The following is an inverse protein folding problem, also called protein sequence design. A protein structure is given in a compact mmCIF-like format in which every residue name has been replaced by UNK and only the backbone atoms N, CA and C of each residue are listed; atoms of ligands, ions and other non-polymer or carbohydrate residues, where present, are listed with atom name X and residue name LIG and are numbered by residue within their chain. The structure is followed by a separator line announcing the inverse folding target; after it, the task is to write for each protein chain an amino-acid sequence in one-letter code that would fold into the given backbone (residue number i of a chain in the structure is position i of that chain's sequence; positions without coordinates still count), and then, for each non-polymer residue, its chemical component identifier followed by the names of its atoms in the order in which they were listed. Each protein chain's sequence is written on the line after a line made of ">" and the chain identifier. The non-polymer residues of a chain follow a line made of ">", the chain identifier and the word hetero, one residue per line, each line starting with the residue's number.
data_IF_943370782042
#
_entry.id   IF_943370782042
#
_cell.length_a   1.000
_cell.length_b   1.000
_cell.length_c   1.000
_cell.angle_alpha   90.00
_cell.angle_beta   90.00
_cell.angle_gamma   90.00
#
_symmetry.space_group_name_H-M   'P 1'
#
loop_
_entity.id
_entity.type
_entity.pdbx_description
1 polymer ?
#
# COMPACT_ATOMS: atom_id res chain seq x y z
N UNK A 1 -32.12 6.58 -3.32
CA UNK A 1 -33.39 7.31 -2.68
C UNK A 1 -32.96 8.66 -2.05
N UNK A 2 -34.05 9.48 -2.12
CA UNK A 2 -34.02 11.03 -2.10
C UNK A 2 -34.19 11.65 -0.68
N UNK A 3 -33.10 12.49 -0.47
CA UNK A 3 -32.74 13.10 0.71
C UNK A 3 -33.82 13.28 1.60
N UNK A 4 -34.04 12.98 2.66
CA UNK A 4 -34.58 13.38 4.11
C UNK A 4 -33.92 13.88 4.56
N UNK A 5 -34.02 15.06 4.45
CA UNK A 5 -33.10 16.63 4.90
C UNK A 5 -33.35 16.71 6.51
N UNK A 6 -34.97 16.53 7.01
CA UNK A 6 -35.15 16.66 8.26
C UNK A 6 -36.24 15.20 8.66
N UNK A 7 -35.35 14.27 9.19
CA UNK A 7 -36.42 13.12 9.77
C UNK A 7 -37.02 13.77 11.18
N UNK A 8 -37.19 12.73 11.85
CA UNK A 8 -37.58 12.63 13.36
C UNK A 8 -36.63 11.78 13.95
N UNK A 9 -35.94 11.61 15.43
CA UNK A 9 -35.39 10.98 16.15
C UNK A 9 -36.06 9.23 15.65
N UNK A 10 -36.73 9.21 15.48
CA UNK A 10 -37.22 7.85 15.85
C UNK A 10 -37.42 7.53 14.40
N UNK A 11 -37.83 8.29 13.17
CA UNK A 11 -37.77 7.72 11.93
C UNK A 11 -36.19 7.76 11.24
N UNK A 12 -35.55 8.15 11.74
CA UNK A 12 -33.85 7.94 11.87
C UNK A 12 -33.58 6.51 12.65
N UNK A 13 -34.00 6.16 13.71
CA UNK A 13 -33.43 5.10 14.59
C UNK A 13 -34.18 3.95 14.28
N UNK A 14 -35.16 4.18 13.43
CA UNK A 14 -35.80 2.92 12.30
C UNK A 14 -34.95 2.45 11.50
N UNK A 15 -34.71 3.70 10.31
CA UNK A 15 -33.79 3.25 9.13
C UNK A 15 -32.40 2.62 9.78
N UNK A 16 -32.09 3.10 10.79
CA UNK A 16 -30.59 2.87 11.44
C UNK A 16 -30.60 1.18 12.03
N UNK A 17 -31.43 0.84 12.39
CA UNK A 17 -31.60 -0.31 13.31
C UNK A 17 -31.70 -1.41 11.61
N UNK A 18 -32.50 -1.04 10.72
CA UNK A 18 -32.07 -1.73 9.33
C UNK A 18 -31.10 -1.58 8.95
N UNK A 19 -30.09 -0.55 8.45
CA UNK A 19 -28.54 -0.48 8.16
C UNK A 19 -27.89 -1.76 9.11
N UNK A 20 -27.55 -1.39 10.02
CA UNK A 20 -27.58 -2.09 11.47
C UNK A 20 -27.00 -3.60 11.17
N UNK A 21 -28.00 -4.23 10.55
CA UNK A 21 -28.47 -5.28 10.61
C UNK A 21 -27.60 -5.91 9.02
N UNK A 22 -27.44 -4.94 8.33
CA UNK A 22 -26.23 -5.07 6.96
C UNK A 22 -25.46 -4.68 7.50
N UNK A 23 -24.64 -4.17 8.26
CA UNK A 23 -23.52 -3.64 8.88
C UNK A 23 -23.10 -4.66 9.63
N UNK A 24 -23.42 -5.62 10.35
CA UNK A 24 -23.63 -7.18 10.48
C UNK A 24 -23.33 -8.04 10.22
N UNK A 25 -23.85 -8.13 9.30
CA UNK A 25 -23.57 -8.86 7.90
C UNK A 25 -22.28 -9.42 7.44
N UNK A 26 -21.84 -7.48 7.05
CA UNK A 26 -20.82 -7.21 6.52
C UNK A 26 -19.29 -7.57 7.35
N UNK A 27 -19.73 -7.69 9.00
CA UNK A 27 -19.04 -7.94 10.00
C UNK A 27 -18.76 -9.49 9.67
N UNK A 28 -19.43 -10.28 9.96
CA UNK A 28 -19.68 -11.86 10.10
C UNK A 28 -18.64 -11.84 8.78
N UNK A 29 -19.17 -11.55 7.19
CA UNK A 29 -18.36 -11.93 6.34
C UNK A 29 -16.80 -11.50 6.43
N UNK A 30 -16.50 -10.76 6.93
CA UNK A 30 -15.18 -9.84 7.31
C UNK A 30 -14.25 -10.91 8.27
N UNK A 31 -15.19 -11.42 9.03
CA UNK A 31 -14.75 -12.44 10.00
C UNK A 31 -14.13 -13.72 9.15
N UNK A 32 -15.66 -14.20 8.32
CA UNK A 32 -15.11 -15.32 7.58
C UNK A 32 -14.15 -15.11 7.22
N UNK A 33 -13.81 -13.93 6.35
CA UNK A 33 -12.27 -14.14 4.87
C UNK A 33 -11.47 -13.68 5.84
N UNK A 34 -11.52 -12.63 7.05
CA UNK A 34 -10.14 -13.42 7.86
C UNK A 34 -9.66 -14.27 8.20
N UNK A 35 -10.32 -15.80 8.53
CA UNK A 35 -10.50 -17.32 8.67
C UNK A 35 -9.15 -17.70 7.31
N UNK A 36 -10.52 -17.36 6.34
CA UNK A 36 -9.66 -18.02 5.20
C UNK A 36 -8.36 -17.42 5.08
N UNK A 37 -8.04 -16.01 5.42
CA UNK A 37 -6.54 -16.00 5.07
C UNK A 37 -5.54 -16.35 5.84
N UNK A 38 -5.90 -16.90 7.05
CA UNK A 38 -4.74 -17.75 7.99
C UNK A 38 -4.99 -19.26 7.71
N UNK A 39 -5.99 -19.88 6.80
CA UNK A 39 -5.90 -20.96 6.31
C UNK A 39 -4.94 -20.89 4.95
N UNK A 40 -4.61 -20.04 4.36
CA UNK A 40 -3.90 -20.22 3.42
C UNK A 40 -2.93 -21.18 3.60
N UNK A 41 -2.24 -21.89 2.52
CA UNK A 41 -0.80 -23.06 2.20
C UNK A 41 0.64 -21.85 2.18
N UNK A 42 1.14 -22.43 3.86
CA UNK A 42 2.61 -21.44 3.84
C UNK A 42 3.21 -21.87 2.78
N UNK A 43 4.05 -20.74 2.19
CA UNK A 43 5.42 -21.23 1.17
C UNK A 43 6.91 -20.99 2.24
N UNK A 44 7.36 -22.06 2.07
CA UNK A 44 8.91 -21.64 3.06
C UNK A 44 10.04 -20.70 1.90
N UNK A 45 10.43 -19.71 2.74
CA UNK A 45 11.28 -18.78 2.23
C UNK A 45 13.07 -18.82 2.76
N UNK A 46 13.47 -19.78 1.40
CA UNK A 46 14.71 -20.16 1.58
C UNK A 46 15.86 -19.14 1.05
N UNK A 47 15.29 -18.07 0.34
CA UNK A 47 16.30 -16.92 -0.30
C UNK A 47 16.53 -15.98 1.06
N UNK A 48 17.97 -15.80 1.17
CA UNK A 48 18.91 -14.76 2.13
C UNK A 48 18.64 -13.25 1.91
N UNK A 49 17.11 -12.86 2.11
CA UNK A 49 16.99 -11.53 1.44
C UNK A 49 17.94 -10.63 2.78
N UNK A 50 18.31 -9.18 1.87
CA UNK A 50 19.36 -8.39 3.15
C UNK A 50 18.22 -6.80 3.10
N UNK A 51 18.75 -5.97 4.01
CA UNK A 51 18.03 -4.82 3.76
C UNK A 51 18.57 -3.87 4.79
N UNK A 52 18.65 -2.50 4.21
CA UNK A 52 19.05 -1.65 5.47
C UNK A 52 18.63 -1.46 6.08
N UNK A 53 18.76 -1.29 7.57
CA UNK A 53 17.47 -0.62 8.30
C UNK A 53 18.53 0.61 9.20
N UNK A 54 17.70 1.42 10.11
CA UNK A 54 18.36 2.13 11.14
C UNK A 54 19.55 1.02 12.09
N UNK A 55 19.03 0.40 12.25
CA UNK A 55 19.98 -0.81 13.22
C UNK A 55 21.18 -1.35 12.52
N UNK A 56 21.31 -1.35 10.99
CA UNK A 56 22.41 -1.68 10.02
C UNK A 56 21.55 -2.47 9.16
N UNK A 57 22.61 -3.70 8.43
CA UNK A 57 22.18 -4.91 7.64
C UNK A 57 21.17 -5.56 8.55
N UNK A 58 20.12 -5.99 7.98
CA UNK A 58 19.17 -7.54 8.42
C UNK A 58 18.86 -8.38 7.43
N UNK A 59 18.73 -9.35 7.94
CA UNK A 59 17.87 -10.70 7.50
C UNK A 59 16.58 -10.37 7.46
N UNK A 60 15.67 -10.62 6.29
CA UNK A 60 14.09 -11.10 6.57
C UNK A 60 13.89 -12.00 8.16
N UNK A 61 14.70 -12.50 8.24
CA UNK A 61 14.37 -13.61 9.82
C UNK A 61 14.74 -12.36 11.03
N UNK A 62 15.41 -11.09 10.94
CA UNK A 62 15.95 -10.37 11.71
C UNK A 62 14.71 -9.28 12.00
N UNK A 63 13.67 -8.76 10.47
CA UNK A 63 13.19 -7.94 10.93
C UNK A 63 11.71 -8.67 11.80
N UNK A 64 11.90 -10.01 12.39
CA UNK A 64 10.41 -10.13 12.84
C UNK A 64 10.93 -9.84 14.71
N UNK A 65 12.63 -9.27 15.15
CA UNK A 65 12.22 -8.64 16.11
C UNK A 65 11.94 -9.49 17.39
N UNK A 66 11.99 -10.57 17.27
CA UNK A 66 11.71 -11.78 18.10
C UNK A 66 10.62 -12.41 18.52
N UNK A 67 9.62 -11.49 17.25
CA UNK A 67 7.86 -12.07 17.23
C UNK A 67 7.63 -13.35 16.04
N UNK A 68 6.93 -13.83 16.32
CA UNK A 68 6.38 -14.87 15.46
C UNK A 68 6.18 -14.63 13.94
N UNK A 69 5.55 -13.49 14.03
CA UNK A 69 4.59 -12.91 13.00
C UNK A 69 5.54 -11.86 12.67
N UNK A 70 4.97 -11.60 11.36
CA UNK A 70 5.74 -10.35 10.35
C UNK A 70 4.61 -9.57 9.26
N UNK A 71 4.27 -8.19 9.74
CA UNK A 71 3.49 -7.79 8.47
C UNK A 71 4.85 -6.59 7.85
N UNK A 72 5.05 -7.08 5.87
CA UNK A 72 5.48 -5.87 5.89
C UNK A 72 4.62 -5.10 4.77
N UNK A 73 4.22 -3.65 5.09
CA UNK A 73 3.67 -2.74 3.57
C UNK A 73 4.96 -2.64 2.95
N UNK A 74 4.66 -2.88 1.35
CA UNK A 74 5.56 -2.59 0.12
C UNK A 74 4.95 -1.47 0.06
N UNK A 75 5.74 -0.10 0.31
CA UNK A 75 5.79 1.47 0.38
C UNK A 75 6.23 1.52 -0.98
N UNK A 76 5.68 2.10 -2.06
CA UNK A 76 6.35 2.99 -3.08
C UNK A 76 7.22 3.84 -3.03
N UNK A 77 8.22 3.93 -2.76
CA UNK A 77 9.49 4.56 -3.06
C UNK A 77 10.76 3.94 -3.47
N UNK A 78 10.74 4.91 -5.01
CA UNK A 78 12.22 4.55 -5.80
C UNK A 78 12.83 5.51 -5.33
N UNK A 79 14.39 4.57 -5.75
CA UNK A 79 15.37 5.13 -5.97
C UNK A 79 15.44 6.51 -7.08
N UNK A 80 14.88 6.56 -8.13
CA UNK A 80 14.89 7.76 -9.03
C UNK A 80 13.30 8.85 -8.62
N UNK A 81 12.89 8.25 -7.47
CA UNK A 81 11.52 9.46 -6.70
C UNK A 81 12.43 10.49 -6.49
N UNK A 82 11.52 12.02 -6.68
CA UNK A 82 11.75 12.85 -5.47
C UNK A 82 11.53 13.32 -4.30
N UNK A 83 9.92 12.72 -4.34
CA UNK A 83 8.95 12.50 -2.63
C UNK A 83 8.81 10.66 -3.10
N UNK A 84 8.43 10.37 -1.92
CA UNK A 84 7.30 8.77 -2.02
C UNK A 84 5.82 8.82 -2.44
N UNK A 85 5.55 7.59 -2.58
CA UNK A 85 4.06 8.24 -3.61
C UNK A 85 3.03 8.46 -2.59
N UNK A 86 1.86 9.27 -3.05
CA UNK A 86 1.25 9.79 -1.75
C UNK A 86 -0.10 9.00 -1.63
N UNK A 87 0.04 8.05 -2.13
CA UNK A 87 -1.28 7.02 -1.95
C UNK A 87 -0.62 5.76 -0.71
N UNK A 88 0.83 6.02 -0.55
CA UNK A 88 1.14 5.35 0.17
C UNK A 88 1.25 5.98 1.44
N UNK A 89 1.91 7.74 0.73
CA UNK A 89 2.20 7.87 2.47
C UNK A 89 0.91 8.50 3.01
N UNK A 90 -0.28 8.18 2.36
CA UNK A 90 -1.69 8.44 3.31
C UNK A 90 -1.93 7.05 3.85
N UNK A 91 -1.65 6.24 3.65
CA UNK A 91 -2.04 4.93 4.35
C UNK A 91 -0.80 4.63 5.73
N UNK A 92 0.34 5.45 5.47
CA UNK A 92 1.27 5.25 6.41
C UNK A 92 1.21 6.46 7.54
N UNK A 93 0.72 6.79 7.10
CA UNK A 93 0.50 8.14 8.13
C UNK A 93 -0.61 7.82 9.28
N UNK A 94 -1.24 6.21 8.76
CA UNK A 94 -2.07 5.54 10.35
C UNK A 94 -0.91 4.86 10.92
N UNK A 95 0.03 4.57 10.65
CA UNK A 95 1.40 3.42 11.35
C UNK A 95 1.30 3.82 12.15
N UNK A 96 1.89 4.87 12.66
CA UNK A 96 2.47 5.51 13.83
C UNK A 96 1.47 5.35 14.95
N UNK A 97 0.23 5.22 15.12
CA UNK A 97 -0.66 5.10 16.20
C UNK A 97 -0.81 3.55 16.32
N UNK A 98 -0.77 2.97 15.34
CA UNK A 98 -1.21 1.67 15.12
C UNK A 98 0.19 0.24 15.67
N UNK A 99 1.03 0.99 14.68
CA UNK A 99 2.45 -0.41 14.68
C UNK A 99 2.19 -1.13 16.25
N UNK A 100 2.73 -0.58 17.19
CA UNK A 100 2.87 -0.49 18.61
C UNK A 100 2.15 -1.48 19.29
N UNK A 101 0.58 -1.67 18.76
CA UNK A 101 -0.74 -2.57 19.28
C UNK A 101 -0.38 -4.31 18.36
N UNK A 102 0.04 -4.21 16.98
CA UNK A 102 0.64 -5.12 16.32
C UNK A 102 1.74 -6.05 17.08
N UNK A 103 2.71 -4.62 17.41
CA UNK A 103 3.96 -5.29 18.55
C UNK A 103 3.48 -5.75 19.47
N UNK A 104 2.91 -5.46 20.26
CA UNK A 104 2.58 -5.60 21.51
C UNK A 104 1.61 -7.39 21.14
N UNK A 105 0.37 -7.35 20.27
CA UNK A 105 -0.06 -9.02 20.06
C UNK A 105 0.76 -9.74 19.27
N UNK A 106 2.32 -9.68 19.20
CA UNK A 106 3.16 -10.83 18.61
C UNK A 106 3.56 -11.02 16.93
N UNK A 107 3.10 -8.92 16.52
CA UNK A 107 3.34 -8.89 15.11
C UNK A 107 4.23 -8.03 14.93
N UNK A 108 5.69 -8.19 14.19
CA UNK A 108 6.14 -7.21 13.62
C UNK A 108 5.57 -6.75 12.57
N UNK A 109 6.28 -4.95 12.62
CA UNK A 109 5.57 -4.53 11.44
C UNK A 109 7.11 -3.84 11.15
N UNK A 110 6.60 -3.75 9.47
CA UNK A 110 7.76 -3.25 8.91
C UNK A 110 7.29 -2.24 7.26
N UNK A 111 7.33 -0.88 7.34
CA UNK A 111 7.62 -0.51 5.65
C UNK A 111 8.79 -1.24 5.37
N UNK A 112 8.61 -1.62 3.57
CA UNK A 112 9.73 -1.48 2.79
C UNK A 112 10.19 -0.73 1.75
N UNK A 113 10.94 -0.37 1.19
CA UNK A 113 10.85 0.63 -0.27
C UNK A 113 12.34 -0.32 -0.60
N UNK A 114 12.41 0.18 -2.13
CA UNK A 114 13.69 0.23 -2.81
C UNK A 114 14.64 1.85 -2.62
N UNK A 115 14.28 2.74 -1.88
CA UNK A 115 15.04 3.75 -2.29
C UNK A 115 16.14 3.65 -1.31
N UNK A 116 17.38 4.15 -1.12
CA UNK A 116 18.44 3.85 -0.29
C UNK A 116 18.37 4.82 0.79
N UNK A 117 18.52 3.72 2.14
CA UNK A 117 18.16 4.42 3.85
C UNK A 117 18.31 5.73 3.81
N UNK A 118 19.61 6.29 3.60
CA UNK A 118 19.43 7.59 3.90
C UNK A 118 18.52 8.79 3.66
N UNK A 119 17.99 8.24 1.82
CA UNK A 119 16.59 8.98 1.58
C UNK A 119 15.07 8.68 2.23
N UNK A 120 15.23 7.14 1.99
CA UNK A 120 13.71 7.00 3.64
C UNK A 120 14.10 7.44 5.01
N UNK A 121 15.22 7.72 5.57
CA UNK A 121 15.10 8.01 6.65
C UNK A 121 15.15 9.93 6.58
N UNK A 122 15.33 10.58 5.80
CA UNK A 122 15.43 12.49 5.36
C UNK A 122 13.49 12.14 4.82
N UNK A 123 12.66 10.93 4.16
CA UNK A 123 11.60 11.48 4.34
C UNK A 123 10.77 10.96 5.23
N UNK A 124 11.32 9.77 6.38
CA UNK A 124 10.46 10.08 7.87
C UNK A 124 10.41 10.23 8.55
N UNK A 125 11.66 11.80 8.71
CA UNK A 125 12.15 12.85 9.40
C UNK A 125 10.94 13.76 8.95
N UNK A 126 10.73 13.96 7.96
CA UNK A 126 9.27 14.63 7.12
C UNK A 126 8.55 14.64 7.50
N UNK A 127 7.98 13.29 7.32
CA UNK A 127 6.79 13.41 7.56
C UNK A 127 6.16 12.57 9.52
N UNK A 128 7.17 12.86 10.01
CA UNK A 128 7.20 12.89 11.21
C UNK A 128 6.79 11.47 11.38
N UNK A 129 7.17 10.50 11.13
CA UNK A 129 6.88 9.34 11.33
C UNK A 129 7.96 8.12 12.12
N UNK A 130 7.29 7.15 13.16
CA UNK A 130 8.06 6.90 13.63
C UNK A 130 8.41 5.36 13.50
N UNK A 131 6.95 4.90 12.72
CA UNK A 131 7.40 3.25 12.11
C UNK A 131 9.03 1.98 11.92
N UNK A 132 8.81 1.05 11.78
CA UNK A 132 9.98 1.05 11.26
C UNK A 132 9.82 1.01 9.73
N UNK A 133 11.18 1.35 8.95
CA UNK A 133 11.06 1.54 7.24
C UNK A 133 12.71 0.59 7.36
N UNK A 134 12.49 -0.19 6.37
CA UNK A 134 13.96 -0.62 5.67
C UNK A 134 14.18 -0.33 4.34
N UNK A 135 15.21 -0.24 4.04
CA UNK A 135 15.47 -0.56 2.19
C UNK A 135 16.15 -1.69 1.64
N UNK A 136 15.57 -2.76 0.46
CA UNK A 136 15.78 -3.20 -0.53
C UNK A 136 16.28 -3.00 -1.07
N UNK A 137 17.31 -1.83 -1.45
CA UNK A 137 18.04 -1.40 -2.52
C UNK A 137 19.34 -2.44 -2.43
N UNK A 138 19.47 -3.04 -4.07
CA UNK A 138 20.45 -4.21 -4.07
C UNK A 138 19.66 -5.77 -3.68
N UNK A 139 18.78 -5.62 -2.88
CA UNK A 139 17.65 -6.88 -2.88
C UNK A 139 16.48 -7.27 -4.00
N UNK A 140 16.63 -8.65 -4.52
CA UNK A 140 15.30 -8.79 -5.17
C UNK A 140 14.34 -9.35 -4.97
N UNK A 141 14.09 -8.73 -3.03
CA UNK A 141 12.81 -9.14 -2.35
C UNK A 141 11.65 -8.30 -3.24
N UNK A 142 11.72 -7.31 -3.71
CA UNK A 142 10.48 -6.37 -4.02
C UNK A 142 10.16 -6.90 -5.59
N UNK A 143 10.95 -7.72 -6.30
CA UNK A 143 10.59 -8.41 -7.56
C UNK A 143 9.98 -9.94 -7.45
N UNK A 144 10.58 -10.53 -6.54
CA UNK A 144 10.10 -11.34 -5.89
C UNK A 144 8.97 -11.37 -4.85
N UNK A 145 8.24 -10.49 -4.57
CA UNK A 145 6.88 -10.25 -3.69
C UNK A 145 5.49 -9.41 -5.65
N UNK A 146 6.55 -9.16 -6.97
CA UNK A 146 5.82 -8.94 -7.56
C UNK A 146 5.23 -7.44 -6.89
N UNK A 147 6.07 -6.74 -6.58
CA UNK A 147 5.86 -5.02 -6.08
C UNK A 147 7.09 -4.38 -7.07
N UNK A 148 8.24 -4.96 -7.54
CA UNK A 148 9.16 -3.94 -8.66
C UNK A 148 8.75 -4.93 -9.89
N UNK A 149 9.06 -3.80 -11.08
CA UNK A 149 8.99 -4.40 -12.52
C UNK A 149 10.44 -4.12 -13.40
N UNK A 150 11.55 -4.45 -13.90
CA UNK A 150 12.50 -4.02 -14.88
C UNK A 150 11.46 -3.29 -16.22
N UNK A 151 11.60 -2.12 -16.54
CA UNK A 151 12.24 -1.24 -17.78
C UNK A 151 11.23 -3.09 -19.36
N UNK A 152 11.86 -3.99 -19.19
CA UNK A 152 11.78 -4.85 -19.96
C UNK A 152 10.29 -5.68 -19.83
N UNK A 153 10.41 -6.01 -18.50
CA UNK A 153 9.59 -6.77 -18.08
C UNK A 153 8.11 -5.67 -18.11
N UNK A 154 7.91 -4.54 -18.14
CA UNK A 154 6.86 -3.68 -18.39
C UNK A 154 6.48 -3.15 -19.86
N UNK A 155 7.56 -3.29 -21.00
CA UNK A 155 7.56 -3.50 -22.32
C UNK A 155 7.07 -4.73 -23.15
N UNK A 156 7.16 -5.96 -22.56
CA UNK A 156 6.88 -7.19 -22.94
C UNK A 156 5.73 -7.11 -22.43
N UNK A 157 5.12 -7.23 -21.82
CA UNK A 157 3.97 -7.58 -20.74
C UNK A 157 3.68 -8.60 -20.08
N UNK A 158 4.66 -8.71 -19.25
CA UNK A 158 5.51 -9.41 -18.13
C UNK A 158 4.84 -9.37 -16.98
N UNK A 159 4.19 -7.95 -16.85
CA UNK A 159 4.20 -7.84 -15.56
C UNK A 159 2.81 -8.99 -14.65
N UNK A 160 3.26 -9.31 -14.02
CA UNK A 160 2.18 -10.19 -13.05
C UNK A 160 2.12 -9.24 -11.75
N UNK A 161 1.00 -8.86 -11.63
CA UNK A 161 0.88 -7.91 -10.22
C UNK A 161 -0.67 -8.44 -10.02
N UNK A 162 -0.93 -8.63 -8.87
CA UNK A 162 -2.49 -8.63 -8.20
C UNK A 162 -2.93 -10.74 -8.51
N UNK A 163 -1.62 -10.95 -8.64
CA UNK A 163 -2.20 -12.57 -9.02
C UNK A 163 -2.62 -12.43 -10.74
N UNK A 164 -2.41 -11.41 -11.34
CA UNK A 164 -2.81 -11.38 -12.76
C UNK A 164 -1.78 -10.74 -13.50
N UNK A 165 -1.89 -11.49 -14.75
CA UNK A 165 -0.69 -10.53 -15.73
C UNK A 165 -1.55 -9.53 -16.57
N UNK A 166 -0.82 -8.32 -16.29
CA UNK A 166 -1.48 -7.27 -17.47
C UNK A 166 -1.00 -7.30 -18.60
N UNK A 167 -1.80 -6.59 -19.53
CA UNK A 167 -1.04 -6.21 -21.04
C UNK A 167 0.13 -5.92 -20.99
N UNK A 168 0.55 -5.53 -22.34
CA UNK A 168 2.12 -4.75 -22.46
C UNK A 168 1.60 -3.51 -22.55
N UNK A 169 2.30 -2.64 -21.83
CA UNK A 169 2.29 -1.15 -21.71
C UNK A 169 1.98 -0.59 -23.42
N UNK A 170 1.32 -0.06 -23.79
CA UNK A 170 1.37 0.61 -25.19
C UNK A 170 2.23 0.89 -26.03
N UNK A 171 2.79 0.22 -26.55
CA UNK A 171 4.66 1.37 -26.84
C UNK A 171 4.39 2.82 -27.88
N UNK A 172 5.13 3.80 -27.29
CA UNK A 172 4.83 5.01 -28.14
C UNK A 172 5.31 4.76 -29.43
N UNK A 173 4.85 5.45 -30.44
CA UNK A 173 5.53 5.30 -32.19
C UNK A 173 6.71 5.60 -31.81
N UNK A 174 7.43 4.94 -32.40
CA UNK A 174 8.86 5.27 -33.26
C UNK A 174 8.60 6.59 -33.62
N UNK A 175 9.68 7.69 -33.43
CA UNK A 175 10.06 8.90 -34.31
C UNK A 175 9.14 10.16 -33.97
N UNK A 176 8.01 9.95 -33.00
CA UNK A 176 7.72 11.81 -32.84
C UNK A 176 8.35 11.66 -30.84
N UNK A 177 8.51 13.06 -30.96
CA UNK A 177 9.03 13.99 -29.74
C UNK A 177 7.61 13.59 -28.58
N UNK A 178 8.16 13.48 -27.46
CA UNK A 178 7.12 13.63 -26.39
C UNK A 178 6.32 14.84 -26.32
N UNK A 179 5.44 15.14 -26.60
CA UNK A 179 4.38 15.51 -26.12
C UNK A 179 3.01 14.70 -26.89
N UNK A 180 2.13 14.69 -26.01
CA UNK A 180 0.47 14.13 -26.63
C UNK A 180 0.33 12.73 -27.29
N UNK A 181 1.23 11.57 -26.56
CA UNK A 181 -0.04 10.62 -26.19
C UNK A 181 -1.19 10.73 -25.17
N UNK A 182 -2.42 11.33 -26.04
CA UNK A 182 -3.79 11.85 -25.39
C UNK A 182 -4.09 10.57 -24.16
N UNK A 183 -4.09 11.28 -23.19
CA UNK A 183 -4.15 10.25 -21.64
C UNK A 183 -5.99 9.50 -21.93
N UNK A 184 -5.72 8.30 -21.95
CA UNK A 184 -7.09 7.54 -22.27
C UNK A 184 -7.64 8.32 -20.71
N UNK A 185 -8.92 8.53 -20.52
CA UNK A 185 -9.37 9.54 -19.58
C UNK A 185 -9.44 8.05 -17.91
N UNK A 186 -8.39 7.42 -18.13
CA UNK A 186 -7.86 6.71 -16.56
C UNK A 186 -6.46 6.81 -16.56
N UNK A 187 -5.59 7.28 -17.87
CA UNK A 187 -4.12 7.79 -17.34
C UNK A 187 -4.03 9.30 -16.42
N UNK A 188 -4.92 10.33 -16.58
CA UNK A 188 -5.04 11.64 -15.73
C UNK A 188 -4.59 11.66 -13.99
N UNK A 189 -5.06 10.59 -13.63
CA UNK A 189 -5.25 10.08 -12.34
C UNK A 189 -3.48 9.39 -11.97
N UNK A 190 -2.94 8.83 -12.83
CA UNK A 190 -1.86 7.86 -12.84
C UNK A 190 -0.11 9.14 -12.80
N UNK A 191 -0.67 10.13 -14.36
CA UNK A 191 0.23 11.14 -14.57
C UNK A 191 0.31 12.62 -12.99
N UNK A 192 -0.96 12.35 -12.83
CA UNK A 192 -0.87 13.19 -11.37
C UNK A 192 0.10 12.45 -10.19
N UNK A 193 -0.02 11.29 -10.10
CA UNK A 193 0.41 10.86 -8.29
C UNK A 193 2.13 10.92 -9.31
N UNK A 194 2.13 10.04 -10.43
CA UNK A 194 3.49 10.34 -10.75
C UNK A 194 4.44 11.93 -10.58
N UNK A 195 3.72 12.79 -10.87
CA UNK A 195 4.41 14.12 -10.88
C UNK A 195 4.22 14.15 -9.58
N UNK A 196 3.55 14.03 -8.67
CA UNK A 196 3.68 14.29 -7.40
C UNK A 196 5.06 13.36 -6.75
N UNK A 197 5.65 12.59 -6.60
CA UNK A 197 6.52 11.93 -6.77
C UNK A 197 7.57 12.00 -7.35
N UNK A 198 7.71 13.20 -8.05
CA UNK A 198 8.65 13.35 -9.41
C UNK A 198 9.30 13.07 -10.34
N UNK A 199 8.56 11.99 -10.65
CA UNK A 199 8.90 11.26 -11.74
C UNK A 199 7.96 11.00 -12.93
N UNK A 200 8.42 10.34 -13.94
CA UNK A 200 7.62 9.76 -14.92
C UNK A 200 6.72 8.99 -14.87
N UNK A 201 5.58 8.28 -15.66
CA UNK A 201 4.78 7.38 -15.35
C UNK A 201 5.17 6.04 -15.59
N UNK A 202 6.20 5.68 -16.72
CA UNK A 202 6.66 4.63 -16.49
C UNK A 202 7.77 4.08 -15.52
N UNK A 203 8.53 4.84 -15.39
CA UNK A 203 9.09 4.93 -13.67
C UNK A 203 7.95 4.90 -12.54
N UNK A 204 7.11 5.49 -12.53
CA UNK A 204 6.16 5.42 -11.60
C UNK A 204 5.19 3.75 -11.46
N UNK A 205 4.86 3.38 -12.18
CA UNK A 205 4.70 2.41 -12.76
C UNK A 205 5.17 1.01 -12.89
N UNK A 206 7.08 0.91 -12.32
CA UNK A 206 7.41 0.42 -12.48
C UNK A 206 7.29 -0.45 -11.06
N UNK A 207 6.60 0.46 -9.70
CA UNK A 207 6.97 -0.04 -8.27
C UNK A 207 5.14 0.00 -8.30
N UNK A 208 4.68 -1.41 -7.23
CA UNK A 208 3.57 -1.14 -7.25
C UNK A 208 3.61 -1.66 -5.32
N UNK A 209 2.15 -0.92 -4.73
CA UNK A 209 1.83 -1.32 -3.45
C UNK A 209 1.57 -2.34 -3.21
N UNK A 210 1.78 -2.87 -1.69
CA UNK A 210 1.88 -4.28 -0.97
C UNK A 210 1.45 -4.54 0.21
N UNK A 211 0.66 -5.57 0.83
CA UNK A 211 0.95 -5.94 1.57
C UNK A 211 1.79 -7.24 1.58
N UNK A 212 2.70 -8.16 2.43
CA UNK A 212 2.91 -9.36 3.08
C UNK A 212 2.77 -9.96 4.28
N UNK A 213 2.33 -10.86 4.16
CA UNK A 213 2.50 -11.50 5.72
C UNK A 213 3.36 -12.71 6.28
N UNK A 214 3.69 -12.96 7.15
CA UNK A 214 5.21 -13.91 7.25
C UNK A 214 5.38 -14.46 8.76
N UNK A 215 5.41 -15.58 8.67
CA UNK A 215 5.13 -16.68 10.11
C UNK A 215 6.82 -17.18 9.99
N UNK A 216 7.29 -16.88 11.21
CA UNK A 216 8.61 -17.52 12.20
C UNK A 216 8.41 -18.81 12.69
N UNK A 217 8.83 -20.26 12.42
CA UNK A 217 8.22 -21.50 13.18
C UNK A 217 9.59 -22.49 12.56
N UNK A 218 9.95 -22.73 14.03
CA UNK A 218 10.86 -23.48 14.30
C UNK A 218 12.48 -22.72 14.13
N UNK A 219 12.27 -21.01 13.96
CA UNK A 219 13.19 -20.73 13.34
C UNK A 219 13.42 -20.48 11.90
N UNK A 220 12.94 -20.88 10.88
CA UNK A 220 12.13 -20.94 9.59
C UNK A 220 11.22 -20.15 9.28
N UNK A 221 11.24 -18.72 7.98
CA UNK A 221 10.70 -18.09 7.33
C UNK A 221 9.45 -18.64 6.78
N UNK A 222 8.46 -18.05 6.56
CA UNK A 222 7.32 -18.63 5.66
C UNK A 222 6.50 -17.37 5.10
N UNK A 223 5.72 -17.26 4.17
CA UNK A 223 5.06 -16.73 3.45
C UNK A 223 3.76 -16.83 3.77
N UNK A 224 2.48 -16.52 3.96
CA UNK A 224 1.52 -17.07 4.21
C UNK A 224 0.51 -16.49 3.13
N UNK A 225 0.71 -15.05 2.86
CA UNK A 225 -0.56 -13.87 2.55
C UNK A 225 0.54 -12.97 1.67
N UNK A 226 -0.27 -12.29 0.13
CA UNK A 226 -0.30 -11.04 0.30
C UNK A 226 -1.46 -10.39 -0.54
N UNK A 227 -1.54 -8.72 -0.20
CA UNK A 227 -2.45 -8.38 -0.82
C UNK A 227 -2.26 -6.95 -1.56
N UNK A 228 -2.81 -7.06 -2.38
CA UNK A 228 -2.50 -5.94 -3.60
C UNK A 228 -3.18 -5.19 -4.27
N UNK A 229 -3.36 -3.66 -5.05
CA UNK A 229 -4.13 -3.07 -5.27
C UNK A 229 -5.65 -2.41 -4.59
N UNK A 230 -6.73 -2.85 -4.86
CA UNK A 230 -7.75 -2.55 -4.05
C UNK A 230 -8.13 -3.80 -3.03
N UNK A 231 -7.08 -4.56 -2.52
CA UNK A 231 -6.62 -5.09 -1.59
C UNK A 231 -6.53 -4.20 -0.64
N UNK A 232 -5.86 -3.27 -0.54
CA UNK A 232 -5.22 -2.22 0.31
C UNK A 232 -6.05 -1.73 0.87
N UNK A 233 -7.00 -1.36 0.51
CA UNK A 233 -8.71 -0.28 0.99
C UNK A 233 -8.61 -0.76 2.11
N UNK A 234 -8.53 -1.55 2.91
CA UNK A 234 -8.62 -1.95 4.54
C UNK A 234 -8.03 -1.21 4.96
N UNK A 235 -6.80 -1.14 4.84
CA UNK A 235 -5.30 0.04 5.33
C UNK A 235 -5.35 1.58 5.33
N UNK A 236 -6.76 2.07 4.25
CA UNK A 236 -6.68 3.29 3.90
C UNK A 236 -7.62 3.86 5.45
N UNK A 237 -6.71 4.39 6.62
CA UNK A 237 -7.44 4.57 7.72
C UNK A 237 -8.39 5.95 7.48
N UNK A 238 -8.05 6.94 6.90
CA UNK A 238 -8.99 8.05 6.17
C UNK A 238 -10.40 7.77 6.12
N UNK A 239 -10.35 6.39 4.71
CA UNK A 239 -11.46 6.26 3.91
C UNK A 239 -12.15 5.57 4.85
N UNK A 240 -12.00 4.75 5.71
CA UNK A 240 -13.08 4.00 6.93
C UNK A 240 -14.28 5.32 7.43
N UNK A 241 -13.38 7.03 8.12
CA UNK A 241 -13.60 7.51 8.63
C UNK A 241 -14.95 8.11 7.94
N UNK A 242 -14.13 8.37 6.44
CA UNK A 242 -15.07 9.53 5.17
C UNK A 242 -15.91 8.60 5.06
N UNK A 243 -16.28 7.25 5.01
CA UNK A 243 -17.46 6.64 4.51
C UNK A 243 -18.49 6.64 5.87
N UNK A 244 -18.16 7.09 6.70
CA UNK A 244 -19.45 7.25 7.57
C UNK A 244 -19.43 8.91 7.45
N UNK A 245 -18.59 9.67 7.00
CA UNK A 245 -19.23 11.33 7.17
C UNK A 245 -20.43 11.38 5.83
N UNK A 246 -21.38 12.98 6.40
CA UNK A 246 -23.21 12.61 5.95
C UNK A 246 -22.35 13.18 4.31
N UNK A 247 -21.26 13.55 3.70
CA UNK A 247 -20.98 13.89 2.39
C UNK A 247 -20.49 12.51 2.14
N UNK A 248 -19.87 11.54 2.93
CA UNK A 248 -19.00 10.74 2.00
C UNK A 248 -17.75 10.85 1.89
N UNK A 249 -17.09 10.42 1.20
CA UNK A 249 -15.58 10.70 0.50
C UNK A 249 -15.78 12.00 -0.24
N UNK A 250 -16.90 12.66 -0.74
CA UNK A 250 -16.71 13.69 -1.09
C UNK A 250 -15.69 13.84 -2.34
N UNK A 251 -15.25 13.14 -3.18
CA UNK A 251 -14.39 13.17 -4.40
C UNK A 251 -14.77 13.63 -5.37
N UNK A 252 -14.07 13.90 -6.24
CA UNK A 252 -13.85 14.85 -7.57
C UNK A 252 -12.30 13.86 -8.56
N UNK A 253 -11.95 13.69 -7.62
CA UNK A 253 -10.29 13.49 -8.62
C UNK A 253 -9.43 13.02 -7.27
N UNK A 254 -8.17 13.02 -7.50
CA UNK A 254 -6.77 12.95 -6.85
C UNK A 254 -6.93 14.34 -6.01
N UNK A 255 -7.24 14.01 -4.44
CA UNK A 255 -7.20 15.11 -3.73
C UNK A 255 -6.32 14.88 -2.71
N UNK A 256 -5.71 13.52 -1.78
CA UNK A 256 -4.57 13.56 -1.09
C UNK A 256 -3.40 14.22 -1.48
N UNK A 257 -2.54 14.79 -0.66
CA UNK A 257 -1.01 14.60 -0.33
C UNK A 257 -0.24 14.16 0.32
N UNK A 258 1.28 14.51 0.45
CA UNK A 258 1.58 14.56 1.75
C UNK A 258 1.30 15.54 3.06
N UNK A 259 0.60 15.02 3.78
CA UNK A 259 0.10 15.40 4.87
C UNK A 259 1.09 16.79 5.38
N UNK A 260 2.22 17.27 4.95
CA UNK A 260 2.52 18.42 5.12
C UNK A 260 2.68 19.76 4.09
N UNK A 261 2.04 19.20 2.97
CA UNK A 261 1.34 19.65 1.94
C UNK A 261 0.29 20.83 1.88
N UNK A 262 -0.82 20.22 2.92
CA UNK A 262 -2.28 20.31 3.06
C UNK A 262 -2.24 21.99 3.92
N UNK A 263 -2.98 23.22 2.84
CA UNK A 263 -3.09 24.11 3.27
C UNK A 263 -2.20 24.96 2.66
N UNK A 264 -1.29 24.50 1.91
CA UNK A 264 0.06 25.47 1.27
C UNK A 264 -0.06 25.15 -0.04
N UNK A 265 -0.77 25.94 -0.86
CA UNK A 265 -1.04 26.68 -1.80
C UNK A 265 -0.45 28.35 -1.96
#
# INVERSE_FOLDING_TARGET
>A
MTAMLNATREQWLAARLDLLEEEKELTRQSDALAAKRQQLPRVRIDKDYRFDTEGGEASLKDLFGGRSQLLIYHFMFGPDYSAACPSCSSIADGFNGFFVHLENHDVAFWAVSRAPLAKLEAFKRRMDWSFPWASSAGSDFNADFSVWFSPEQQRRGEIEYNYRREPPAPEPPTGKPVPEWQSRGSDEPIVQIASMTGTDVPTYTRDRPGVSAFELIDGVVYHSYSSYARGLDGLWGMYQWLDRAPKGRNETGIWWRHHDRYGKE
#
